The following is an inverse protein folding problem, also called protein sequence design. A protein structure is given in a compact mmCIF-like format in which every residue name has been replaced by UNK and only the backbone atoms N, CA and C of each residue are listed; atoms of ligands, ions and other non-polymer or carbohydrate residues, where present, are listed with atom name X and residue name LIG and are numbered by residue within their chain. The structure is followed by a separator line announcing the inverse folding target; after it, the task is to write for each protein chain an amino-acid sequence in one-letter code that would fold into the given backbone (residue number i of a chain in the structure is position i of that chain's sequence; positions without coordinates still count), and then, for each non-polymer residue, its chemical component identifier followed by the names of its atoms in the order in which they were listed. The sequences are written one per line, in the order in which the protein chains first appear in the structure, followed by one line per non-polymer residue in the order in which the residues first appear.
data_IF_777939314932
#
_entry.id   IF_777939314932
#
_cell.length_a   1.000
_cell.length_b   1.000
_cell.length_c   1.000
_cell.angle_alpha   90.00
_cell.angle_beta   90.00
_cell.angle_gamma   90.00
#
_symmetry.space_group_name_H-M   'P 1'
#
loop_
_entity.id
_entity.type
_entity.pdbx_description
1 polymer ?
#
# COMPACT_ATOMS: atom_id res chain seq x y z
N UNK A 1 -18.32 26.31 -49.34
CA UNK A 1 -19.26 26.04 -48.24
C UNK A 1 -18.54 24.96 -47.83
N UNK A 2 -17.17 24.57 -47.32
CA UNK A 2 -16.78 23.73 -46.58
C UNK A 2 -16.40 23.73 -45.04
N UNK A 3 -16.36 24.85 -44.56
CA UNK A 3 -16.05 25.55 -43.38
C UNK A 3 -17.31 24.66 -42.41
N UNK A 4 -18.69 24.29 -42.63
CA UNK A 4 -19.77 24.49 -41.84
C UNK A 4 -19.94 23.45 -41.33
N UNK A 5 -19.65 21.67 -42.26
CA UNK A 5 -19.72 20.66 -41.20
C UNK A 5 -18.82 19.91 -39.81
N UNK A 6 -17.57 20.30 -40.74
CA UNK A 6 -16.26 19.83 -39.68
C UNK A 6 -16.53 20.92 -38.07
N UNK A 7 -16.73 21.92 -38.84
CA UNK A 7 -16.82 22.64 -37.15
C UNK A 7 -18.05 22.89 -36.27
N UNK A 8 -19.53 21.87 -37.08
CA UNK A 8 -20.59 21.83 -36.25
C UNK A 8 -20.47 20.34 -35.78
N UNK A 9 -19.64 19.52 -36.11
CA UNK A 9 -19.34 18.57 -35.22
C UNK A 9 -18.64 18.23 -34.48
N UNK A 10 -17.19 19.46 -34.59
CA UNK A 10 -16.76 19.37 -33.53
C UNK A 10 -17.96 20.21 -32.31
N UNK A 11 -18.47 21.16 -32.57
CA UNK A 11 -18.70 21.82 -31.80
C UNK A 11 -19.71 21.26 -30.41
N UNK A 12 -20.04 19.50 -31.29
CA UNK A 12 -21.39 19.28 -30.29
C UNK A 12 -20.20 17.60 -29.86
N UNK A 13 -19.15 17.59 -30.53
CA UNK A 13 -18.40 16.15 -30.46
C UNK A 13 -17.28 16.75 -29.44
N UNK A 14 -16.72 18.01 -29.65
CA UNK A 14 -15.89 18.25 -28.07
C UNK A 14 -16.78 18.47 -26.95
N UNK A 15 -17.97 19.05 -26.58
CA UNK A 15 -18.35 18.93 -24.76
C UNK A 15 -19.02 17.88 -24.47
N UNK A 16 -19.34 17.05 -25.90
CA UNK A 16 -19.89 15.60 -25.39
C UNK A 16 -18.83 14.87 -24.93
N UNK A 17 -17.54 15.03 -25.47
CA UNK A 17 -15.59 14.10 -24.96
C UNK A 17 -15.69 14.97 -23.31
N UNK A 18 -15.84 15.96 -23.44
CA UNK A 18 -15.38 16.32 -22.48
C UNK A 18 -16.47 16.34 -21.08
N UNK A 19 -17.62 16.35 -21.48
CA UNK A 19 -18.21 15.90 -20.35
C UNK A 19 -18.41 14.60 -19.73
N UNK A 20 -17.92 13.95 -20.67
CA UNK A 20 -17.82 11.91 -20.63
C UNK A 20 -16.36 11.87 -20.21
N UNK A 21 -15.04 12.86 -20.40
CA UNK A 21 -13.96 13.07 -19.21
C UNK A 21 -14.12 13.42 -18.01
N UNK A 22 -14.98 14.11 -17.54
CA UNK A 22 -15.41 14.87 -16.52
C UNK A 22 -16.02 14.01 -15.80
N UNK A 23 -16.98 13.38 -15.80
CA UNK A 23 -17.41 12.29 -15.57
C UNK A 23 -16.95 11.02 -15.04
N UNK A 24 -16.14 10.86 -16.03
CA UNK A 24 -14.99 9.77 -15.26
C UNK A 24 -14.00 10.29 -14.59
N UNK A 25 -13.68 11.56 -14.61
CA UNK A 25 -12.65 11.77 -13.34
C UNK A 25 -13.59 12.01 -12.14
N UNK A 26 -14.77 12.94 -12.16
CA UNK A 26 -15.80 13.01 -10.81
C UNK A 26 -15.54 11.52 -10.17
N UNK A 27 -15.69 10.55 -11.08
CA UNK A 27 -16.21 9.08 -10.43
C UNK A 27 -14.63 8.55 -10.29
N UNK A 28 -13.66 8.54 -10.45
CA UNK A 28 -12.75 8.35 -10.42
C UNK A 28 -12.00 8.88 -8.84
N UNK A 29 -12.42 10.26 -8.88
CA UNK A 29 -12.04 10.76 -7.76
C UNK A 29 -12.89 10.53 -6.70
N UNK A 30 -13.86 10.30 -6.81
CA UNK A 30 -15.15 9.61 -6.07
C UNK A 30 -14.61 8.00 -5.02
N UNK A 31 -14.38 7.46 -5.85
CA UNK A 31 -13.68 6.03 -5.55
C UNK A 31 -12.35 6.39 -4.76
N UNK A 32 -11.23 6.95 -5.06
CA UNK A 32 -10.15 7.52 -4.47
C UNK A 32 -10.49 8.14 -3.19
N UNK A 33 -11.39 9.08 -2.65
CA UNK A 33 -11.81 9.81 -1.91
C UNK A 33 -12.40 8.78 -0.63
N UNK A 34 -12.82 7.36 -0.83
CA UNK A 34 -13.02 6.15 0.01
C UNK A 34 -11.99 5.39 0.06
N UNK A 35 -11.34 4.96 -1.04
CA UNK A 35 -9.50 4.48 -0.62
C UNK A 35 -8.94 5.40 0.38
N UNK A 36 -8.71 6.79 -0.18
CA UNK A 36 -8.12 7.35 1.07
C UNK A 36 -8.21 7.17 2.40
N UNK A 37 -9.70 6.59 2.84
CA UNK A 37 -9.43 6.93 4.26
C UNK A 37 -8.84 5.55 4.61
N UNK A 38 -8.56 4.46 3.70
CA UNK A 38 -8.12 3.40 4.24
C UNK A 38 -6.39 3.81 4.97
N UNK A 39 -5.56 5.03 4.30
CA UNK A 39 -4.30 4.40 3.60
C UNK A 39 -3.65 4.87 5.65
N UNK A 40 -4.07 5.83 6.55
CA UNK A 40 -3.89 6.21 7.61
C UNK A 40 -4.00 5.10 8.58
N UNK A 41 -5.09 4.17 7.98
CA UNK A 41 -4.92 2.77 8.93
C UNK A 41 -3.60 1.78 8.25
N UNK A 42 -3.73 2.02 6.88
CA UNK A 42 -2.06 1.01 6.73
C UNK A 42 -1.25 1.39 7.32
N UNK A 43 -0.81 2.59 7.43
CA UNK A 43 0.67 3.43 7.89
C UNK A 43 0.78 3.19 9.24
N UNK A 44 -0.67 3.05 9.92
CA UNK A 44 -0.38 2.49 11.35
C UNK A 44 -0.15 1.23 11.62
N UNK A 45 -1.10 0.43 11.05
CA UNK A 45 -0.48 -0.73 11.13
C UNK A 45 0.96 -1.75 10.43
N UNK A 46 0.98 -1.15 9.81
CA UNK A 46 2.62 -0.82 9.03
C UNK A 46 3.96 -0.29 10.50
N UNK A 47 3.80 1.07 11.05
CA UNK A 47 4.03 1.29 12.54
C UNK A 47 4.32 0.63 13.16
N UNK A 48 3.07 0.00 13.45
CA UNK A 48 2.63 -0.92 14.96
C UNK A 48 3.68 -2.21 14.66
N UNK A 49 3.69 -3.14 13.34
CA UNK A 49 4.41 -4.22 12.96
C UNK A 49 6.06 -3.80 13.40
N UNK A 50 6.35 -2.86 12.81
CA UNK A 50 7.97 -1.87 13.40
C UNK A 50 8.26 -1.87 14.58
N UNK A 51 7.26 -1.52 15.16
CA UNK A 51 7.23 -1.09 16.79
C UNK A 51 7.09 -2.89 17.54
N UNK A 52 6.70 -3.76 16.89
CA UNK A 52 6.64 -5.11 17.74
C UNK A 52 7.95 -5.82 17.41
N UNK A 53 8.41 -5.50 16.25
CA UNK A 53 9.47 -6.08 16.08
C UNK A 53 10.87 -5.89 16.89
N UNK A 54 10.96 -4.52 17.04
CA UNK A 54 11.59 -3.95 18.02
C UNK A 54 11.31 -4.46 18.99
N UNK A 55 10.08 -4.22 19.70
CA UNK A 55 9.74 -4.62 21.13
C UNK A 55 10.35 -6.17 21.29
N UNK A 56 10.17 -7.05 20.23
CA UNK A 56 10.47 -8.28 20.41
C UNK A 56 11.94 -8.40 20.50
N UNK A 57 12.91 -7.90 19.61
CA UNK A 57 13.80 -7.77 19.39
C UNK A 57 15.06 -7.43 20.76
N UNK A 58 14.41 -6.51 20.81
CA UNK A 58 14.89 -5.87 22.62
C UNK A 58 14.43 -6.66 23.87
N UNK A 59 13.59 -7.11 24.00
CA UNK A 59 12.61 -8.04 24.95
C UNK A 59 13.14 -9.38 24.74
N UNK A 60 13.05 -10.06 23.96
CA UNK A 60 12.93 -11.41 23.54
C UNK A 60 11.51 -11.86 24.35
N UNK A 61 10.55 -10.96 24.72
CA UNK A 61 9.54 -11.79 24.77
C UNK A 61 8.20 -11.52 23.57
N UNK A 62 8.25 -13.40 23.52
CA UNK A 62 7.52 -13.59 22.42
C UNK A 62 5.81 -13.64 22.31
N UNK A 63 5.27 -12.64 23.53
CA UNK A 63 3.89 -11.92 22.76
C UNK A 63 4.46 -10.68 21.97
N UNK A 64 5.00 -9.71 22.17
CA UNK A 64 5.33 -9.20 20.49
C UNK A 64 5.34 -9.52 19.84
N UNK A 65 5.99 -10.91 19.16
CA UNK A 65 6.20 -11.58 18.06
C UNK A 65 4.17 -12.09 17.55
N UNK A 66 3.55 -12.19 18.19
CA UNK A 66 2.08 -13.30 18.54
C UNK A 66 1.52 -11.56 17.83
N UNK A 67 1.34 -10.19 18.69
CA UNK A 67 1.10 -8.99 18.31
C UNK A 67 1.33 -8.33 16.73
N UNK A 68 2.79 -8.45 16.44
CA UNK A 68 3.20 -8.57 15.17
C UNK A 68 2.68 -9.29 14.06
N UNK A 69 1.95 -10.48 14.40
CA UNK A 69 1.39 -11.59 13.26
C UNK A 69 0.11 -11.05 13.35
N UNK A 70 -0.70 -10.51 13.99
CA UNK A 70 -2.20 -9.91 14.28
C UNK A 70 -2.13 -8.53 13.81
N UNK A 71 -0.87 -7.69 13.51
CA UNK A 71 -0.60 -6.46 12.60
C UNK A 71 -0.58 -6.92 11.42
N UNK A 72 0.04 -8.36 11.13
CA UNK A 72 0.08 -8.56 9.56
C UNK A 72 -0.69 -8.97 8.76
N UNK A 73 -2.18 -9.22 9.76
CA UNK A 73 -2.85 -10.55 9.51
C UNK A 73 -4.09 -8.79 8.83
N UNK A 74 -3.80 -7.78 10.08
CA UNK A 74 -4.67 -6.50 9.70
C UNK A 74 -4.24 -6.10 8.88
N UNK A 75 -3.29 -5.70 7.95
CA UNK A 75 -2.80 -4.88 7.34
C UNK A 75 -3.29 -5.97 5.88
N UNK A 76 -2.89 -6.99 5.78
CA UNK A 76 -3.54 -8.13 4.59
C UNK A 76 -5.32 -7.49 4.42
N UNK A 77 -5.86 -7.36 5.34
CA UNK A 77 -7.06 -7.49 5.29
C UNK A 77 -7.46 -5.72 4.44
N UNK A 78 -6.55 -5.09 5.40
CA UNK A 78 -6.88 -3.60 4.71
C UNK A 78 -6.28 -3.25 3.52
N UNK A 79 -5.07 -4.25 2.58
CA UNK A 79 -4.94 -3.73 1.58
C UNK A 79 -5.85 -4.90 0.34
N UNK A 80 -6.13 -5.91 0.74
CA UNK A 80 -7.18 -6.51 0.41
C UNK A 80 -8.93 -5.75 0.24
N UNK A 81 -9.49 -4.74 1.16
CA UNK A 81 -10.24 -4.17 0.80
C UNK A 81 -10.30 -2.73 0.50
N UNK A 82 -8.55 -2.34 0.07
CA UNK A 82 -8.16 -1.12 -0.46
C UNK A 82 -8.28 -1.69 -1.97
N UNK A 83 -8.26 -2.58 -2.32
CA UNK A 83 -7.93 -3.49 -3.11
C UNK A 83 -8.81 -3.87 -4.18
N UNK A 84 -10.44 -4.21 -3.35
CA UNK A 84 -11.82 -4.18 -3.74
C UNK A 84 -12.41 -2.80 -3.96
N UNK A 85 -11.87 -1.51 -3.41
CA UNK A 85 -12.29 -0.19 -3.51
C UNK A 85 -11.73 0.43 -5.02
N UNK A 86 -10.32 0.02 -4.89
CA UNK A 86 -9.49 0.25 -6.45
C UNK A 86 -10.10 -0.23 -8.01
N UNK A 87 -10.80 -1.74 -7.46
CA UNK A 87 -11.35 -2.56 -8.77
C UNK A 87 -11.73 -2.03 -9.86
N UNK A 88 -12.74 -0.49 -10.04
CA UNK A 88 -13.31 0.16 -10.79
C UNK A 88 -12.45 1.05 -11.39
N UNK A 89 -10.62 1.12 -11.06
CA UNK A 89 -10.30 2.44 -11.25
C UNK A 89 -9.49 1.97 -12.71
N UNK A 90 -8.50 2.84 -12.87
CA UNK A 90 -7.47 2.83 -13.82
C UNK A 90 -6.59 1.77 -13.71
N UNK A 91 -5.60 0.43 -14.44
CA UNK A 91 -5.11 -0.20 -13.71
C UNK A 91 -3.88 0.05 -13.09
N UNK A 92 -3.33 0.95 -13.43
CA UNK A 92 -2.03 2.06 -12.65
C UNK A 92 -1.86 2.02 -11.54
N UNK A 93 -3.45 1.78 -10.83
CA UNK A 93 -3.57 1.96 -9.59
C UNK A 93 -3.39 0.52 -8.70
N UNK A 94 -4.14 -0.17 -9.48
CA UNK A 94 -3.39 -1.81 -9.29
C UNK A 94 -2.34 -2.26 -9.22
N UNK A 95 -1.50 -1.69 -9.86
CA UNK A 95 -0.33 -2.01 -10.09
C UNK A 95 0.79 -0.54 -8.99
N UNK A 96 0.34 -0.10 -8.63
CA UNK A 96 0.63 1.36 -7.79
C UNK A 96 0.66 0.13 -6.36
N UNK A 97 -0.49 -0.08 -6.00
CA UNK A 97 -0.84 -1.30 -4.94
C UNK A 97 0.12 -2.61 -4.88
N UNK A 98 0.05 -3.42 -5.89
CA UNK A 98 0.91 -4.40 -6.01
C UNK A 98 2.72 -4.09 -5.73
N UNK A 99 3.12 -3.07 -5.83
CA UNK A 99 4.34 -2.65 -5.50
C UNK A 99 4.70 -2.05 -4.34
N UNK A 100 3.22 -1.78 -3.43
CA UNK A 100 3.55 -1.52 -2.27
C UNK A 100 3.59 -2.84 -1.39
N UNK A 101 2.25 -3.57 -1.74
CA UNK A 101 2.21 -4.83 -0.98
C UNK A 101 3.88 -6.07 -1.47
N UNK A 102 4.65 -5.84 -2.78
CA UNK A 102 5.74 -6.50 -2.75
C UNK A 102 6.51 -5.80 -2.09
N UNK A 103 7.22 -4.15 -1.69
CA UNK A 103 8.03 -4.00 -0.89
C UNK A 103 7.41 -4.49 1.24
N UNK A 104 6.57 -4.33 1.05
CA UNK A 104 6.13 -4.54 2.63
C UNK A 104 6.27 -6.41 2.78
N UNK A 105 5.91 -7.20 1.72
CA UNK A 105 6.68 -8.68 1.73
C UNK A 105 7.66 -9.04 1.58
N UNK A 106 8.64 -7.77 0.76
CA UNK A 106 10.09 -8.23 1.08
C UNK A 106 11.19 -7.59 2.13
N UNK A 107 9.99 -6.92 3.03
CA UNK A 107 10.27 -6.19 3.94
C UNK A 107 10.09 -7.42 5.14
N UNK A 108 9.09 -7.65 5.18
CA UNK A 108 9.01 -8.74 6.00
C UNK A 108 9.82 -10.37 6.40
N UNK A 109 9.64 -10.87 4.77
CA UNK A 109 10.99 -12.03 4.68
C UNK A 109 12.02 -11.89 5.26
N UNK A 110 12.73 -10.72 5.68
CA UNK A 110 13.66 -10.26 6.85
C UNK A 110 13.34 -11.02 8.11
N UNK A 111 11.70 -10.57 8.98
CA UNK A 111 11.61 -10.93 9.93
C UNK A 111 11.15 -12.52 10.12
N UNK A 112 11.18 -13.29 9.02
CA UNK A 112 10.88 -14.73 8.59
C UNK A 112 12.20 -15.85 9.90
N UNK A 113 13.05 -15.32 10.24
CA UNK A 113 13.95 -16.09 10.66
C UNK A 113 13.39 -15.47 12.29
N UNK A 114 12.93 -14.37 12.93
CA UNK A 114 12.53 -14.39 13.88
C UNK A 114 11.14 -15.18 14.21
N UNK A 115 10.35 -15.25 13.18
CA UNK A 115 9.02 -16.02 13.30
C UNK A 115 8.83 -17.29 13.22
N UNK A 116 9.73 -17.93 12.46
CA UNK A 116 9.97 -19.40 12.10
C UNK A 116 10.37 -19.94 12.72
N UNK A 117 10.31 -21.10 13.56
CA UNK A 117 11.31 -22.45 13.79
C UNK A 117 12.18 -23.13 12.98
N UNK A 118 13.21 -23.26 12.92
CA UNK A 118 14.26 -24.20 12.27
C UNK A 118 15.50 -23.88 12.37
N UNK A 119 16.10 -23.95 11.22
CA UNK A 119 18.01 -24.35 10.71
C UNK A 119 17.75 -22.73 10.55
N UNK A 120 16.62 -21.92 9.66
CA UNK A 120 17.62 -20.85 9.79
C UNK A 120 16.44 -19.56 10.70
N UNK A 121 16.07 -20.32 12.19
CA UNK A 121 15.72 -19.05 13.08
C UNK A 121 16.72 -18.84 13.36
N UNK A 122 16.83 -17.32 13.56
CA UNK A 122 17.94 -16.37 14.18
C UNK A 122 17.22 -15.91 15.65
N UNK A 123 18.09 -15.50 16.59
CA UNK A 123 18.20 -15.42 17.77
C UNK A 123 18.12 -13.62 17.52
N UNK A 124 16.60 -12.88 19.08
CA UNK A 124 16.60 -11.45 18.84
C UNK A 124 17.90 -11.10 19.13
N UNK A 125 19.14 -11.62 19.30
CA UNK A 125 20.28 -10.80 19.79
C UNK A 125 20.89 -10.58 18.27
N UNK A 126 21.52 -11.84 17.87
CA UNK A 126 21.14 -11.59 16.48
C UNK A 126 21.02 -10.78 15.01
N UNK A 127 19.52 -10.64 15.22
CA UNK A 127 18.81 -10.09 14.54
C UNK A 127 18.95 -8.18 15.05
N UNK A 128 19.63 -8.32 15.87
CA UNK A 128 19.73 -6.74 16.81
C UNK A 128 20.69 -6.40 15.94
N UNK A 129 21.78 -6.56 15.31
CA UNK A 129 22.28 -6.35 13.96
C UNK A 129 22.25 -5.61 13.04
N UNK A 130 21.25 -6.00 12.54
CA UNK A 130 20.61 -6.10 11.11
C UNK A 130 19.13 -4.81 11.55
N UNK A 131 18.97 -4.30 12.80
CA UNK A 131 17.60 -3.12 12.88
C UNK A 131 17.46 -2.45 11.84
N UNK A 132 19.04 -1.64 12.09
CA UNK A 132 19.00 -0.67 11.06
C UNK A 132 18.56 -0.71 9.66
N UNK A 133 19.60 -1.47 9.26
CA UNK A 133 18.83 -2.21 7.80
C UNK A 133 17.25 -2.45 7.61
N UNK A 134 16.39 -2.84 8.64
CA UNK A 134 15.57 -3.34 8.71
C UNK A 134 14.30 -1.88 8.70
N UNK A 135 15.10 -0.90 9.43
CA UNK A 135 14.15 0.50 9.44
C UNK A 135 14.35 1.08 8.34
N UNK A 136 15.55 0.99 7.58
CA UNK A 136 15.56 1.78 6.13
C UNK A 136 14.70 1.02 5.27
N UNK A 137 14.52 -0.76 4.83
CA UNK A 137 13.60 -1.06 4.33
C UNK A 137 12.00 -0.52 4.36
N UNK A 138 11.24 -0.36 6.07
CA UNK A 138 10.64 -0.01 6.46
C UNK A 138 10.17 1.57 5.88
N UNK A 139 11.90 2.43 6.14
CA UNK A 139 11.21 3.68 5.16
C UNK A 139 11.08 3.98 3.73
N UNK A 140 11.45 2.91 2.95
CA UNK A 140 11.09 2.46 1.57
C UNK A 140 9.97 2.10 1.19
N UNK A 141 9.29 1.16 2.56
CA UNK A 141 7.69 0.77 2.08
C UNK A 141 7.34 2.36 2.54
N UNK A 142 7.20 3.04 3.62
CA UNK A 142 6.59 4.01 3.87
C UNK A 142 6.39 5.04 2.61
N UNK A 143 7.33 5.50 2.05
CA UNK A 143 7.66 6.30 0.79
C UNK A 143 7.24 5.66 -0.22
N UNK A 144 6.83 4.64 -0.42
CA UNK A 144 6.12 4.07 -1.39
C UNK A 144 4.54 3.98 -1.30
N UNK A 145 4.18 3.98 0.50
CA UNK A 145 2.76 4.26 0.25
C UNK A 145 2.33 5.73 0.63
N UNK A 146 3.33 6.47 0.82
CA UNK A 146 3.28 7.85 0.32
C UNK A 146 3.35 8.41 -1.20
N UNK A 147 4.10 7.86 -1.98
CA UNK A 147 3.95 8.07 -3.61
C UNK A 147 2.42 7.74 -3.81
N UNK A 148 1.75 6.51 -3.42
CA UNK A 148 0.69 6.22 -3.98
C UNK A 148 -0.88 7.03 -3.37
N UNK A 149 -0.53 8.14 -2.04
CA UNK A 149 -1.94 8.54 -1.87
C UNK A 149 -1.11 9.79 -2.57
N UNK A 150 -0.09 10.63 -3.04
CA UNK A 150 -0.24 11.58 -3.71
C UNK A 150 -0.19 12.15 -5.43
#
# INVERSE_FOLDING_TARGET
MVVSFLALLALVLVPAFLARRQAALERELAVFSQARLLFPEIQLVQSQEMMRIEQYVNSADSSFLALYQNEVSRESELLADFGRVISGMPPTYRVELSQVESLTNDWRLLHSGLVGEGPLATDPVSFRESMDDDRARFESVQTALRAFES
#
